data_IF_612068358981
#
_entry.id   IF_612068358981
#
_cell.length_a   1.000
_cell.length_b   1.000
_cell.length_c   1.000
_cell.angle_alpha   90.00
_cell.angle_beta   90.00
_cell.angle_gamma   90.00
#
_symmetry.space_group_name_H-M   'P 1'
#
loop_
_entity.id
_entity.type
_entity.pdbx_description
1 polymer ?
#
# COMPACT_ATOMS: atom_id res chain seq x y z
N UNK A 1 30.23 44.20 -37.29
CA UNK A 1 30.34 42.31 -37.38
C UNK A 1 29.41 42.19 -35.84
N UNK A 2 28.71 41.76 -36.24
CA UNK A 2 27.47 41.58 -35.10
C UNK A 2 27.92 39.61 -34.67
N UNK A 3 28.25 38.85 -33.91
CA UNK A 3 27.76 37.64 -34.07
C UNK A 3 27.06 37.65 -33.10
N UNK A 4 25.56 36.84 -33.80
CA UNK A 4 24.58 36.10 -33.06
C UNK A 4 25.14 34.71 -32.57
N UNK A 5 24.81 34.73 -31.35
CA UNK A 5 25.01 33.38 -30.48
C UNK A 5 23.52 32.58 -30.33
N UNK A 6 23.48 31.26 -30.86
CA UNK A 6 22.27 30.86 -31.07
C UNK A 6 21.74 30.64 -29.04
N UNK A 7 20.99 30.60 -28.72
CA UNK A 7 20.51 30.48 -28.17
C UNK A 7 19.38 28.77 -28.01
N UNK A 8 20.58 27.64 -27.25
CA UNK A 8 19.51 26.47 -26.94
C UNK A 8 19.12 26.67 -26.17
N UNK A 9 17.65 26.33 -26.78
CA UNK A 9 16.09 26.17 -26.14
C UNK A 9 16.51 24.65 -25.04
N UNK A 10 16.87 24.26 -24.38
CA UNK A 10 16.48 23.45 -23.37
C UNK A 10 15.19 22.66 -23.61
N UNK A 11 14.92 21.66 -23.99
CA UNK A 11 13.61 20.81 -24.71
C UNK A 11 13.25 20.17 -23.01
N UNK A 12 12.15 20.66 -22.32
CA UNK A 12 11.55 20.04 -21.44
C UNK A 12 11.52 19.21 -21.89
N UNK A 13 12.03 18.05 -20.95
CA UNK A 13 11.78 16.71 -20.87
C UNK A 13 10.27 16.02 -20.72
N UNK A 14 9.28 15.59 -22.14
CA UNK A 14 8.38 14.77 -22.14
C UNK A 14 8.42 14.68 -20.59
N UNK A 15 6.84 14.83 -19.91
CA UNK A 15 6.81 14.25 -18.50
C UNK A 15 6.80 12.34 -18.69
N UNK A 16 7.94 12.17 -17.92
CA UNK A 16 7.57 10.42 -17.50
C UNK A 16 6.14 10.09 -17.06
N UNK A 17 5.66 9.81 -17.67
CA UNK A 17 3.93 9.02 -16.96
C UNK A 17 4.32 8.25 -15.74
N UNK A 18 4.28 8.29 -14.79
CA UNK A 18 4.45 7.56 -13.37
C UNK A 18 3.48 7.28 -13.41
N UNK A 19 3.93 5.44 -13.21
CA UNK A 19 3.03 4.54 -12.80
C UNK A 19 2.31 4.98 -11.59
N UNK A 20 1.03 5.07 -11.23
CA UNK A 20 0.67 5.56 -10.02
C UNK A 20 0.43 4.20 -9.01
N UNK A 21 0.73 3.11 -9.65
CA UNK A 21 0.38 1.76 -8.76
C UNK A 21 1.62 0.99 -8.53
N UNK A 22 2.63 1.23 -9.34
CA UNK A 22 4.24 0.91 -9.11
C UNK A 22 4.65 1.76 -8.04
N UNK A 23 4.39 3.32 -8.22
CA UNK A 23 4.84 4.14 -7.05
C UNK A 23 4.08 3.70 -5.79
N UNK A 24 2.74 3.28 -5.58
CA UNK A 24 2.30 2.68 -4.55
C UNK A 24 2.78 1.99 -3.88
N UNK A 25 3.45 0.75 -5.00
CA UNK A 25 3.60 -0.70 -4.21
C UNK A 25 5.44 -0.05 -4.06
N UNK A 26 5.72 0.95 -4.15
CA UNK A 26 7.16 0.92 -2.91
C UNK A 26 7.04 1.86 -1.44
N UNK A 27 5.79 2.60 -1.41
CA UNK A 27 5.31 3.07 -0.94
C UNK A 27 4.91 2.28 0.32
N UNK A 28 3.97 0.97 -0.50
CA UNK A 28 3.81 -0.17 0.45
C UNK A 28 4.66 -0.34 1.46
N UNK A 29 6.14 -0.78 0.67
CA UNK A 29 7.45 -1.41 1.47
C UNK A 29 8.16 -0.53 2.23
N UNK A 30 7.91 0.82 1.82
CA UNK A 30 8.33 1.70 2.88
C UNK A 30 8.03 1.36 3.98
N UNK A 31 6.62 1.75 3.78
CA UNK A 31 5.55 1.89 4.83
C UNK A 31 5.71 0.55 5.93
N UNK A 32 5.69 -0.70 5.13
CA UNK A 32 5.62 -2.06 5.91
C UNK A 32 7.16 -2.34 6.30
N UNK A 33 8.20 -1.77 5.60
CA UNK A 33 9.66 -1.58 6.76
C UNK A 33 9.96 -1.46 7.87
N UNK A 34 9.27 0.12 7.98
CA UNK A 34 9.88 1.43 8.63
C UNK A 34 8.58 1.65 9.47
N UNK A 35 7.40 0.80 9.09
CA UNK A 35 6.17 2.00 9.81
C UNK A 35 5.61 3.59 9.76
N UNK A 36 4.67 3.54 10.18
CA UNK A 36 4.10 5.20 9.51
C UNK A 36 5.40 6.04 10.34
N UNK A 37 5.53 6.37 11.18
CA UNK A 37 5.79 7.10 12.03
C UNK A 37 7.74 6.87 11.51
N UNK A 38 7.99 5.99 11.19
CA UNK A 38 9.57 5.36 10.94
C UNK A 38 9.84 6.11 9.96
N UNK A 39 8.58 5.50 8.71
CA UNK A 39 8.77 6.23 6.88
C UNK A 39 9.44 7.88 7.14
N UNK A 40 10.16 8.15 6.61
CA UNK A 40 10.34 9.59 6.17
C UNK A 40 9.62 10.37 5.35
N UNK A 41 9.27 11.23 4.91
CA UNK A 41 9.46 11.76 3.16
C UNK A 41 10.32 11.67 2.45
N UNK A 42 11.36 11.86 2.84
CA UNK A 42 12.93 11.41 1.56
C UNK A 42 12.74 9.63 1.98
N UNK A 43 12.68 9.04 2.65
CA UNK A 43 12.40 7.61 2.44
C UNK A 43 11.40 7.19 1.58
N UNK A 44 10.35 7.50 1.66
CA UNK A 44 9.30 7.90 0.69
C UNK A 44 9.79 8.07 -0.86
N UNK A 45 10.06 9.22 -0.85
CA UNK A 45 10.11 9.96 -2.53
C UNK A 45 11.36 9.46 -2.97
N UNK A 46 12.33 8.90 -2.27
CA UNK A 46 13.59 7.74 -2.88
C UNK A 46 13.29 6.72 -3.44
N UNK A 47 12.59 5.75 -2.52
CA UNK A 47 11.78 4.84 -2.67
C UNK A 47 11.02 4.67 -3.63
N UNK A 48 9.94 5.55 -3.97
CA UNK A 48 9.14 5.91 -5.40
C UNK A 48 9.49 6.44 -6.19
N UNK A 49 10.96 6.66 -6.31
CA UNK A 49 11.65 7.91 -7.26
C UNK A 49 10.81 8.55 -8.34
N UNK A 50 10.30 9.55 -7.03
CA UNK A 50 9.35 11.10 -7.29
C UNK A 50 10.30 12.38 -6.44
N UNK A 51 10.12 13.18 -6.96
CA UNK A 51 10.13 14.72 -6.15
C UNK A 51 9.02 15.06 -4.77
N UNK A 52 9.33 15.86 -3.93
CA UNK A 52 8.41 15.93 -2.75
C UNK A 52 7.10 16.35 -3.61
N UNK A 53 7.39 17.17 -4.33
CA UNK A 53 6.26 18.67 -4.90
C UNK A 53 5.43 17.11 -6.21
N UNK A 54 5.76 16.39 -6.57
CA UNK A 54 5.19 15.31 -7.17
C UNK A 54 4.76 14.51 -6.16
N UNK A 55 5.22 13.95 -4.73
CA UNK A 55 4.42 13.39 -4.14
C UNK A 55 3.04 14.10 -3.84
N UNK A 56 3.34 15.83 -3.03
CA UNK A 56 2.46 16.28 -2.99
C UNK A 56 0.86 16.06 -3.63
N UNK A 57 1.40 16.96 -4.77
CA UNK A 57 0.34 16.72 -6.14
C UNK A 57 -0.21 15.82 -6.51
N UNK A 58 0.48 14.07 -6.41
CA UNK A 58 -0.06 12.78 -6.70
C UNK A 58 -1.22 12.44 -5.80
N UNK A 59 -0.22 12.64 -4.75
CA UNK A 59 -0.96 11.94 -3.30
C UNK A 59 -1.34 12.44 -2.13
N UNK A 60 -1.41 13.74 -1.96
CA UNK A 60 -1.37 14.21 -1.19
C UNK A 60 -0.41 14.36 0.27
N UNK A 61 -0.45 14.43 1.15
CA UNK A 61 0.26 14.48 2.55
C UNK A 61 0.89 12.82 2.77
N UNK A 62 1.46 12.84 4.18
CA UNK A 62 2.06 11.28 4.16
C UNK A 62 0.75 10.62 4.81
N UNK A 63 -0.18 10.68 5.29
CA UNK A 63 -1.65 10.69 5.66
C UNK A 63 -2.18 10.04 4.43
N UNK A 64 -2.46 10.68 3.26
CA UNK A 64 -3.33 10.36 2.51
C UNK A 64 -2.40 9.68 1.54
N UNK A 65 -0.93 9.34 1.51
CA UNK A 65 -0.37 8.40 0.83
C UNK A 65 -0.49 7.49 1.43
N UNK A 66 -0.20 7.41 2.79
CA UNK A 66 -0.55 5.82 3.68
C UNK A 66 -1.68 5.29 3.55
N UNK A 67 -2.97 6.23 3.22
CA UNK A 67 -4.48 5.63 3.18
C UNK A 67 -4.08 5.27 1.88
N UNK A 68 -3.76 5.64 1.11
CA UNK A 68 -3.74 5.02 -0.68
C UNK A 68 -3.01 4.12 -0.48
N UNK A 69 -1.89 3.70 0.49
CA UNK A 69 -1.25 2.60 0.61
C UNK A 69 -1.43 1.30 1.07
N UNK A 70 -2.92 1.69 1.86
CA UNK A 70 -3.41 0.67 2.98
C UNK A 70 -4.38 -0.08 1.65
N UNK A 71 -5.18 0.57 0.77
CA UNK A 71 -6.36 0.27 -0.08
C UNK A 71 -5.18 -0.60 -0.98
N UNK A 72 -4.56 0.12 -1.61
CA UNK A 72 -3.23 -0.53 -2.46
C UNK A 72 -3.21 -1.93 -2.12
N UNK A 73 -2.67 -2.13 -0.92
CA UNK A 73 -2.52 -3.47 -0.10
C UNK A 73 -3.32 -4.46 0.05
N UNK A 74 -4.23 -3.74 0.35
CA UNK A 74 -5.73 -4.71 1.09
C UNK A 74 -6.13 -5.39 -0.27
N UNK A 75 -5.75 -4.54 -1.77
CA UNK A 75 -6.32 -4.94 -2.98
C UNK A 75 -5.42 -6.01 -3.26
N UNK A 76 -4.39 -5.84 -3.34
CA UNK A 76 -3.49 -7.03 -3.77
C UNK A 76 -2.52 -7.66 -2.95
N UNK A 77 -1.60 -7.49 -2.24
CA UNK A 77 -0.96 -8.65 -1.22
C UNK A 77 -1.68 -8.97 -0.41
N UNK A 78 -2.31 -8.07 0.37
CA UNK A 78 -2.94 -8.64 1.69
C UNK A 78 -4.08 -9.40 1.21
N UNK A 79 -4.62 -9.25 0.38
CA UNK A 79 -6.20 -10.04 -0.30
C UNK A 79 -5.69 -11.80 -0.77
N UNK A 80 -4.89 -12.20 -1.11
CA UNK A 80 -4.20 -13.23 -1.15
C UNK A 80 -4.73 -14.43 -0.23
N UNK A 81 -5.12 -14.23 1.04
CA UNK A 81 -5.59 -15.19 1.78
C UNK A 81 -6.55 -15.46 2.20
N UNK A 82 -7.24 -14.42 1.87
CA UNK A 82 -8.99 -13.82 1.65
C UNK A 82 -9.72 -15.07 0.67
N UNK A 83 -9.56 -14.34 -1.06
CA UNK A 83 -9.67 -15.14 -1.61
C UNK A 83 -9.64 -16.33 -2.35
N UNK A 84 -8.26 -16.99 -1.53
CA UNK A 84 -8.15 -18.58 -1.59
C UNK A 84 -9.43 -19.02 -0.68
N UNK A 85 -9.59 -18.06 0.57
CA UNK A 85 -10.46 -18.59 1.76
C UNK A 85 -12.32 -18.87 1.09
N UNK A 86 -12.33 -17.85 -0.05
CA UNK A 86 -13.63 -17.27 -0.57
C UNK A 86 -14.01 -18.23 -2.12
N UNK A 87 -12.72 -18.62 -2.76
CA UNK A 87 -12.98 -19.72 -3.57
C UNK A 87 -13.21 -21.50 -2.99
N UNK A 88 -12.52 -21.45 -1.96
CA UNK A 88 -12.70 -22.83 -1.71
C UNK A 88 -14.59 -23.05 -1.24
N UNK A 89 -14.86 -24.26 -1.61
CA UNK A 89 -16.27 -24.90 -1.13
C UNK A 89 -16.37 -24.77 0.06
N UNK A 90 -15.42 -26.04 0.73
CA UNK A 90 -15.40 -26.91 1.65
C UNK A 90 -15.18 -26.02 2.98
N UNK A 91 -15.37 -25.38 3.77
CA UNK A 91 -15.50 -24.27 5.09
C UNK A 91 -13.88 -24.95 5.74
N UNK A 92 -13.66 -26.39 6.28
CA UNK A 92 -12.83 -26.68 6.95
C UNK A 92 -11.27 -26.26 6.38
N UNK A 93 -11.50 -26.54 5.01
CA UNK A 93 -10.23 -26.60 4.05
C UNK A 93 -9.84 -25.28 3.97
N UNK A 94 -11.13 -24.18 3.69
CA UNK A 94 -11.12 -22.40 3.64
C UNK A 94 -10.70 -21.58 4.23
N UNK A 95 -10.98 -22.62 5.49
CA UNK A 95 -10.52 -21.71 7.20
C UNK A 95 -8.75 -22.18 6.97
N UNK A 96 -8.98 -23.34 6.80
CA UNK A 96 -7.07 -24.04 6.49
C UNK A 96 -5.95 -23.45 5.64
N UNK A 97 -7.11 -23.16 4.53
CA UNK A 97 -6.35 -22.69 3.48
C UNK A 97 -5.81 -20.99 3.74
N UNK A 98 -7.00 -20.60 4.35
CA UNK A 98 -6.86 -19.10 4.94
C UNK A 98 -5.92 -18.60 5.86
N UNK A 99 -5.72 -19.72 7.13
CA UNK A 99 -4.68 -19.72 7.81
C UNK A 99 -3.62 -19.89 7.27
N UNK A 100 -3.18 -20.84 6.63
CA UNK A 100 -1.49 -21.37 5.91
C UNK A 100 -1.13 -20.24 5.31
N UNK A 101 -2.04 -19.76 4.10
CA UNK A 101 -2.06 -18.28 3.53
C UNK A 101 -1.16 -17.09 4.23
N UNK A 102 -2.26 -17.06 5.30
CA UNK A 102 -1.77 -16.11 6.32
C UNK A 102 -0.56 -15.86 6.72
N UNK A 103 -0.25 -17.14 7.26
CA UNK A 103 1.21 -17.46 7.61
C UNK A 103 2.46 -17.55 6.47
N UNK A 104 2.11 -17.97 5.70
CA UNK A 104 3.32 -17.81 4.91
C UNK A 104 3.15 -16.43 4.17
N UNK A 105 2.08 -15.73 4.14
CA UNK A 105 2.38 -14.40 3.57
C UNK A 105 3.21 -13.21 4.79
N UNK A 106 2.74 -13.89 5.95
CA UNK A 106 3.47 -13.10 7.21
C UNK A 106 4.97 -13.43 6.74
N UNK A 107 5.15 -14.64 6.65
CA UNK A 107 7.11 -14.60 7.10
C UNK A 107 7.86 -15.29 5.68
N UNK A 108 7.22 -14.41 4.06
CA UNK A 108 7.23 -14.31 3.11
C UNK A 108 9.11 -13.50 2.83
N UNK A 109 9.93 -14.38 1.87
CA UNK A 109 11.19 -13.64 1.85
C UNK A 109 10.95 -12.23 1.65
N UNK A 110 10.35 -12.46 0.36
CA UNK A 110 10.09 -11.14 -0.50
C UNK A 110 9.87 -9.80 0.15
N UNK A 111 9.30 -9.84 1.14
CA UNK A 111 8.33 -8.86 2.10
C UNK A 111 8.42 -8.38 3.31
N UNK A 112 8.71 -7.77 4.21
CA UNK A 112 8.81 -7.36 5.30
C UNK A 112 7.84 -8.36 6.47
N UNK A 113 8.59 -8.76 7.07
CA UNK A 113 7.70 -9.60 8.36
C UNK A 113 6.41 -8.98 8.49
N UNK A 114 5.44 -9.93 8.83
CA UNK A 114 4.00 -9.55 9.89
C UNK A 114 3.11 -8.76 8.57
N UNK A 115 1.82 -8.57 8.82
CA UNK A 115 1.13 -8.05 8.02
C UNK A 115 0.78 -6.36 8.15
N UNK A 116 1.02 -5.05 6.83
CA UNK A 116 1.58 -4.08 7.06
C UNK A 116 -0.24 -3.81 7.74
N UNK A 117 -1.02 -3.96 7.35
CA UNK A 117 -2.76 -3.59 8.05
C UNK A 117 -2.25 -3.79 9.60
N UNK A 118 -1.85 -5.30 10.11
CA UNK A 118 -1.94 -5.37 11.80
C UNK A 118 -0.25 -4.92 12.14
N UNK A 119 0.32 -4.70 11.48
CA UNK A 119 1.63 -4.54 12.38
C UNK A 119 1.77 -2.92 12.27
N UNK A 120 1.90 -2.04 11.25
CA UNK A 120 2.25 -0.62 11.17
C UNK A 120 0.68 0.25 11.20
N UNK A 121 -0.20 -0.21 11.07
CA UNK A 121 -1.43 0.89 11.06
C UNK A 121 -2.13 0.77 12.34
N UNK A 122 -2.18 -0.02 12.97
CA UNK A 122 -2.56 -0.22 14.28
C UNK A 122 -2.20 1.10 15.11
N UNK A 123 -0.85 1.12 15.32
CA UNK A 123 -0.13 1.94 16.37
C UNK A 123 -0.41 3.28 15.55
N UNK A 124 -0.53 3.83 14.29
CA UNK A 124 -0.88 4.86 13.79
C UNK A 124 -1.97 5.27 13.86
N UNK A 125 -3.17 4.62 14.27
CA UNK A 125 -4.37 4.83 14.08
C UNK A 125 -4.66 6.01 15.98
N UNK A 126 -3.48 6.29 16.36
CA UNK A 126 -3.98 6.47 17.24
C UNK A 126 -3.47 8.70 17.26
N UNK A 127 -2.41 8.55 16.02
CA UNK A 127 -2.15 9.87 15.71
C UNK A 127 -2.54 10.22 14.50
N UNK A 128 -3.15 9.56 13.57
CA UNK A 128 -3.51 9.82 11.88
C UNK A 128 -5.26 9.61 11.69
N UNK A 129 -5.92 10.36 12.49
CA UNK A 129 -7.48 9.86 12.37
C UNK A 129 -8.28 9.36 10.85
N UNK A 130 -7.25 9.93 10.06
CA UNK A 130 -7.70 9.31 8.68
C UNK A 130 -7.42 7.51 8.20
N UNK A 131 -6.18 7.39 9.15
CA UNK A 131 -5.73 6.02 9.37
C UNK A 131 -6.80 4.94 9.85
N UNK A 132 -7.27 5.76 11.22
CA UNK A 132 -7.89 4.82 12.23
C UNK A 132 -9.28 4.52 11.44
N UNK A 133 -9.90 5.83 10.59
CA UNK A 133 -11.19 5.69 9.72
C UNK A 133 -10.85 4.21 8.56
N UNK A 134 -9.94 4.57 7.99
CA UNK A 134 -9.24 3.42 6.79
C UNK A 134 -9.48 2.02 7.37
N UNK A 135 -8.57 1.34 8.50
CA UNK A 135 -8.56 0.36 9.15
C UNK A 135 -9.64 -0.15 9.43
N UNK A 136 -10.63 0.74 10.77
CA UNK A 136 -12.19 0.49 10.70
C UNK A 136 -12.61 -0.12 9.69
N UNK A 137 -12.91 0.82 8.65
CA UNK A 137 -13.68 0.12 6.84
C UNK A 137 -12.71 -1.59 6.72
N UNK A 138 -11.97 -1.45 6.88
CA UNK A 138 -11.00 -2.39 6.37
C UNK A 138 -11.22 -3.47 7.26
N UNK A 139 -11.18 -3.59 8.25
CA UNK A 139 -11.80 -4.91 9.27
C UNK A 139 -12.86 -4.82 9.29
N UNK A 140 -14.07 -3.90 9.12
CA UNK A 140 -15.41 -4.08 8.85
C UNK A 140 -15.44 -4.84 7.49
N UNK A 141 -14.94 -4.71 6.69
CA UNK A 141 -15.14 -5.73 5.07
C UNK A 141 -14.30 -6.64 5.23
N UNK A 142 -13.62 -6.95 6.11
CA UNK A 142 -12.83 -8.32 5.85
C UNK A 142 -14.24 -9.37 6.99
N UNK A 143 -14.09 -8.47 8.33
CA UNK A 143 -15.59 -9.07 9.17
C UNK A 143 -16.60 -9.76 8.15
N UNK A 144 -17.18 -8.93 7.21
CA UNK A 144 -18.57 -8.66 6.27
C UNK A 144 -18.21 -10.38 5.75
N UNK A 145 -16.71 -10.24 5.23
CA UNK A 145 -16.75 -11.14 3.91
C UNK A 145 -16.93 -13.00 4.28
N UNK A 146 -16.23 -12.62 5.86
CA UNK A 146 -15.55 -13.92 6.64
C UNK A 146 -17.16 -13.99 7.22
N UNK A 147 -17.99 -13.35 7.74
CA UNK A 147 -19.41 -14.05 8.38
C UNK A 147 -20.10 -14.46 7.29
N UNK A 148 -20.57 -13.63 5.89
CA UNK A 148 -21.00 -14.04 4.59
C UNK A 148 -20.81 -15.42 4.70
N UNK A 149 -19.65 -16.30 4.52
CA UNK A 149 -18.81 -17.17 4.09
C UNK A 149 -19.46 -18.21 5.02
N UNK A 150 -19.30 -18.09 6.66
CA UNK A 150 -19.97 -18.80 7.55
C UNK A 150 -21.77 -19.30 7.65
N UNK A 151 -22.27 -18.19 7.01
CA UNK A 151 -23.63 -17.91 6.94
C UNK A 151 -24.74 -18.56 5.92
N UNK A 152 -23.50 -19.37 4.98
CA UNK A 152 -24.28 -20.15 3.66
C UNK A 152 -24.00 -21.50 3.84
N UNK A 153 -23.80 -22.18 5.16
CA UNK A 153 -23.44 -23.53 5.79
C UNK A 153 -25.12 -23.65 6.32
#
# INVERSE_FOLDING_TARGET
MSKDKPSIERSRGRPISIDKMSVLDAAILTFWEKGYEGASLTDLTQTMKISRPSLYSGFGDKADLFDAALVRYAQTIGSAPLLAFEEEPEIYKAVHIFLSASAKGNTHVDYPRGCLIVCCATSTAETAPKVRERLKYLYLELQKRLIKRFDVE
#
